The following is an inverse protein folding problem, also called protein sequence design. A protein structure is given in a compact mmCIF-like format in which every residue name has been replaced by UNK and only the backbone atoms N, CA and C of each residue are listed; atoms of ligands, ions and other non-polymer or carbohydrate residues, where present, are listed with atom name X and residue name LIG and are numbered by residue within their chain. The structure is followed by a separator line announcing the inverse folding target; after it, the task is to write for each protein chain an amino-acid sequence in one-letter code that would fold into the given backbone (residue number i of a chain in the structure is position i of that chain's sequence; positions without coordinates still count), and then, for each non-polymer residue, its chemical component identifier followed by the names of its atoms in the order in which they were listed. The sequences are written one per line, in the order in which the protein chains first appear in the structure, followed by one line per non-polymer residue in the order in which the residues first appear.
data_IF_005551822132
#
_entry.id   IF_005551822132
#
_cell.length_a   1.000
_cell.length_b   1.000
_cell.length_c   1.000
_cell.angle_alpha   90.00
_cell.angle_beta   90.00
_cell.angle_gamma   90.00
#
_symmetry.space_group_name_H-M   'P 1'
#
loop_
_entity.id
_entity.type
_entity.pdbx_description
1 polymer ?
#
# COMPACT_ATOMS: atom_id res chain seq x y z
N UNK A 1 -13.72 -12.40 16.58
CA UNK A 1 -14.91 -11.27 15.67
C UNK A 1 -16.59 -11.47 16.23
N UNK A 2 -17.09 -10.42 16.07
CA UNK A 2 -18.69 -10.75 17.12
C UNK A 2 -19.16 -10.31 15.59
N UNK A 3 -20.04 -11.24 14.92
CA UNK A 3 -20.77 -11.05 14.14
C UNK A 3 -22.14 -9.90 14.77
N UNK A 4 -22.67 -9.39 13.52
CA UNK A 4 -23.65 -8.19 13.79
C UNK A 4 -24.76 -8.87 14.16
N UNK A 5 -25.03 -10.22 13.83
CA UNK A 5 -26.18 -11.09 13.89
C UNK A 5 -26.27 -11.09 15.87
N UNK A 6 -25.43 -11.28 15.85
CA UNK A 6 -24.84 -11.77 17.59
C UNK A 6 -24.86 -10.50 18.49
N UNK A 7 -24.50 -9.54 18.03
CA UNK A 7 -24.42 -8.11 18.30
C UNK A 7 -26.01 -7.72 19.02
N UNK A 8 -26.53 -7.80 17.59
CA UNK A 8 -27.91 -7.74 17.39
C UNK A 8 -29.32 -8.61 18.71
N UNK A 9 -28.91 -9.88 18.74
CA UNK A 9 -29.12 -10.97 19.60
C UNK A 9 -29.08 -10.52 20.90
N UNK A 10 -27.96 -9.69 21.68
CA UNK A 10 -27.25 -9.40 22.89
C UNK A 10 -27.83 -7.68 23.05
N UNK A 11 -28.23 -7.59 22.39
CA UNK A 11 -28.89 -5.84 22.54
C UNK A 11 -30.55 -5.91 22.73
N UNK A 12 -31.04 -7.21 21.87
CA UNK A 12 -32.48 -6.83 21.67
C UNK A 12 -32.76 -7.65 22.99
N UNK A 13 -33.97 -7.78 23.88
CA UNK A 13 -34.17 -8.15 24.71
C UNK A 13 -35.79 -9.32 23.95
N UNK A 14 -35.52 -8.92 22.81
CA UNK A 14 -36.94 -9.88 22.21
C UNK A 14 -36.90 -10.82 21.40
N UNK A 15 -37.42 -11.92 21.11
CA UNK A 15 -37.12 -13.18 20.31
C UNK A 15 -37.67 -12.82 19.02
N UNK A 16 -37.86 -11.78 18.67
CA UNK A 16 -37.65 -11.00 16.86
C UNK A 16 -36.85 -10.08 16.92
N UNK A 17 -35.81 -10.10 15.98
CA UNK A 17 -35.25 -9.30 15.67
C UNK A 17 -35.76 -7.89 14.59
N UNK A 18 -36.07 -6.61 15.14
CA UNK A 18 -36.52 -5.52 14.01
C UNK A 18 -35.00 -4.68 13.28
N UNK A 19 -35.56 -4.00 13.17
CA UNK A 19 -34.49 -3.16 11.77
C UNK A 19 -33.81 -2.11 12.81
N UNK A 20 -34.30 -1.81 13.71
CA UNK A 20 -33.62 -1.00 15.35
C UNK A 20 -32.95 -1.89 15.55
N UNK A 21 -32.79 -2.81 15.86
CA UNK A 21 -31.94 -3.79 16.72
C UNK A 21 -30.64 -3.77 15.76
N UNK A 22 -30.92 -4.15 14.76
CA UNK A 22 -30.02 -4.23 13.53
C UNK A 22 -29.17 -3.05 13.76
N UNK A 23 -29.70 -2.13 13.17
CA UNK A 23 -29.25 -0.65 13.59
C UNK A 23 -28.12 -0.32 14.48
N UNK A 24 -29.06 -0.64 16.04
CA UNK A 24 -28.28 -0.18 16.81
C UNK A 24 -27.09 -1.05 17.38
N UNK A 25 -26.64 -2.33 16.73
CA UNK A 25 -25.96 -3.54 16.51
C UNK A 25 -25.24 -3.26 15.13
N UNK A 26 -24.80 -2.06 14.61
CA UNK A 26 -23.86 -2.07 13.88
C UNK A 26 -23.76 -0.12 13.89
N UNK A 27 -23.90 0.37 14.39
CA UNK A 27 -23.49 1.97 15.47
C UNK A 27 -23.79 2.48 14.09
N UNK A 28 -23.11 3.55 14.24
CA UNK A 28 -22.45 4.40 13.71
C UNK A 28 -21.60 3.97 12.22
N UNK A 29 -22.22 3.97 11.01
CA UNK A 29 -21.56 3.77 9.84
C UNK A 29 -21.13 5.04 9.69
N UNK A 30 -20.11 5.32 9.12
CA UNK A 30 -19.16 6.28 8.77
C UNK A 30 -19.11 5.45 7.35
N UNK A 31 -19.89 6.03 6.12
CA UNK A 31 -19.47 5.25 4.95
C UNK A 31 -18.05 4.97 4.91
N UNK A 32 -17.93 3.82 4.34
CA UNK A 32 -16.66 3.93 3.75
C UNK A 32 -16.30 4.64 2.20
N UNK A 33 -16.02 5.45 2.80
CA UNK A 33 -15.29 6.39 1.37
C UNK A 33 -14.90 5.60 0.50
N UNK A 34 -15.31 5.11 -0.49
CA UNK A 34 -14.98 4.25 -1.68
C UNK A 34 -14.01 5.51 -1.95
N UNK A 35 -12.54 5.56 -2.41
CA UNK A 35 -11.75 6.39 -2.51
C UNK A 35 -11.98 6.21 -4.27
N UNK A 36 -12.76 6.97 -4.53
CA UNK A 36 -12.95 7.33 -6.03
C UNK A 36 -12.05 6.74 -7.61
N UNK A 37 -10.89 7.11 -6.94
CA UNK A 37 -9.56 6.10 -7.54
C UNK A 37 -9.37 4.91 -7.47
N UNK A 38 -10.29 4.47 -7.15
CA UNK A 38 -10.17 2.73 -7.39
C UNK A 38 -11.18 2.02 -7.80
N UNK A 39 -11.75 3.01 -8.64
CA UNK A 39 -12.62 2.02 -10.20
C UNK A 39 -11.77 0.66 -10.87
N UNK A 40 -11.83 -0.65 -10.40
CA UNK A 40 -11.29 -1.30 -10.97
C UNK A 40 -11.71 -1.52 -12.76
N UNK A 41 -11.02 -0.66 -13.71
CA UNK A 41 -11.40 -0.93 -15.44
C UNK A 41 -11.39 0.25 -15.54
N UNK A 42 -10.97 1.64 -14.92
CA UNK A 42 -12.12 3.06 -15.57
C UNK A 42 -10.84 4.07 -14.94
N UNK A 43 -9.32 3.58 -14.40
CA UNK A 43 -8.41 4.59 -14.41
C UNK A 43 -7.86 5.19 -15.25
N UNK A 44 -7.52 5.98 -15.92
CA UNK A 44 -6.42 7.01 -17.05
C UNK A 44 -5.04 6.84 -16.63
N UNK A 45 -4.62 5.39 -15.35
CA UNK A 45 -4.02 5.96 -14.65
C UNK A 45 -3.17 4.12 -14.48
N UNK A 46 -3.57 3.14 -15.81
CA UNK A 46 -2.83 2.19 -15.94
C UNK A 46 -1.90 2.17 -16.02
N UNK A 47 -0.86 2.07 -15.05
CA UNK A 47 0.56 2.22 -14.70
C UNK A 47 1.40 0.95 -15.23
N UNK A 48 1.63 0.87 -16.80
CA UNK A 48 2.28 -0.14 -17.08
C UNK A 48 3.24 -1.27 -16.08
N UNK A 49 3.58 -2.56 -16.02
CA UNK A 49 3.84 -3.57 -14.69
C UNK A 49 5.62 -2.54 -15.47
N UNK A 50 6.15 -2.25 -15.95
CA UNK A 50 7.30 -1.41 -16.31
C UNK A 50 7.54 -0.43 -15.76
N UNK A 51 6.53 0.50 -16.02
CA UNK A 51 6.82 1.73 -15.06
C UNK A 51 6.44 1.62 -13.72
N UNK A 52 5.66 0.94 -13.07
CA UNK A 52 5.42 0.60 -11.87
C UNK A 52 6.98 0.07 -10.87
N UNK A 53 7.25 -1.25 -11.90
CA UNK A 53 8.85 -1.02 -11.64
C UNK A 53 9.73 -0.33 -11.38
N UNK A 54 9.42 0.51 -12.35
CA UNK A 54 10.80 1.77 -12.56
C UNK A 54 10.83 2.74 -11.09
N UNK A 55 9.21 3.10 -10.92
CA UNK A 55 9.26 3.92 -9.89
C UNK A 55 9.43 3.39 -8.13
N UNK A 56 9.23 1.80 -7.91
CA UNK A 56 9.68 0.73 -7.18
C UNK A 56 11.12 0.99 -7.18
N UNK A 57 11.99 0.27 -8.14
CA UNK A 57 13.85 0.43 -7.89
C UNK A 57 14.24 1.72 -7.68
N UNK A 58 13.13 3.24 -8.40
CA UNK A 58 13.31 4.49 -8.11
C UNK A 58 13.96 4.98 -6.06
N UNK A 59 12.43 4.14 -5.51
CA UNK A 59 12.55 4.45 -4.77
C UNK A 59 13.24 3.71 -3.53
N UNK A 60 13.79 2.33 -4.03
CA UNK A 60 14.32 1.56 -2.94
C UNK A 60 15.84 1.68 -3.34
N UNK A 61 15.84 2.36 -4.52
CA UNK A 61 17.84 2.19 -4.37
C UNK A 61 17.81 3.81 -3.67
N UNK A 62 17.04 4.74 -4.37
CA UNK A 62 17.70 6.04 -3.24
C UNK A 62 17.57 6.06 -1.94
N UNK A 63 16.46 5.48 -1.34
CA UNK A 63 16.13 4.96 0.51
C UNK A 63 17.47 4.31 0.63
N UNK A 64 18.18 3.30 -0.15
CA UNK A 64 19.33 2.31 0.28
C UNK A 64 20.63 3.69 0.08
N UNK A 65 20.94 3.88 -0.47
CA UNK A 65 21.70 5.12 -0.87
C UNK A 65 21.52 6.05 0.17
N UNK A 66 20.37 6.95 0.54
CA UNK A 66 20.71 7.64 2.01
C UNK A 66 20.93 7.00 3.08
N UNK A 67 20.23 6.09 3.14
CA UNK A 67 20.71 5.14 4.56
C UNK A 67 22.51 4.60 3.95
N UNK A 68 23.19 4.51 3.01
CA UNK A 68 24.29 4.61 2.89
C UNK A 68 25.35 5.44 3.03
N UNK A 69 24.84 6.68 2.98
CA UNK A 69 25.76 8.30 2.86
C UNK A 69 26.03 7.87 1.60
N UNK A 70 25.43 7.42 0.38
CA UNK A 70 25.91 7.65 -0.77
C UNK A 70 26.80 6.60 -1.31
N UNK A 71 27.40 5.60 -0.29
CA UNK A 71 27.96 4.17 -0.54
C UNK A 71 27.08 3.31 -1.21
N UNK A 72 27.41 3.46 -3.02
CA UNK A 72 27.29 2.50 -3.67
C UNK A 72 27.35 1.27 -3.42
N UNK A 73 28.81 0.97 -2.92
CA UNK A 73 29.86 -0.49 -2.69
C UNK A 73 28.38 -0.97 -1.77
N UNK A 74 28.12 -0.22 -0.54
CA UNK A 74 27.12 -0.89 0.85
C UNK A 74 26.03 -0.87 0.21
N UNK A 75 25.31 -0.15 -0.37
CA UNK A 75 24.00 -0.42 -1.28
C UNK A 75 23.83 -1.45 -2.01
N UNK A 76 24.88 -1.59 -2.95
CA UNK A 76 24.69 -2.66 -3.50
C UNK A 76 24.76 -3.84 -2.85
N UNK A 77 25.98 -4.26 -2.03
CA UNK A 77 25.43 -5.15 -0.86
C UNK A 77 24.56 -5.48 0.09
N UNK A 78 23.63 -4.22 0.40
CA UNK A 78 22.65 -4.47 1.19
C UNK A 78 21.20 -4.51 0.36
N UNK A 79 21.48 -4.50 -1.00
CA UNK A 79 20.07 -4.27 -1.59
C UNK A 79 20.43 -6.48 -2.05
N UNK A 80 21.50 -6.81 -1.87
CA UNK A 80 22.28 -8.13 -2.46
C UNK A 80 22.15 -8.34 -4.07
N UNK A 81 22.75 -7.03 -4.26
CA UNK A 81 22.87 -6.77 -5.69
C UNK A 81 24.77 -6.79 -6.11
N UNK A 82 25.07 -6.86 -7.28
CA UNK A 82 26.02 -7.22 -7.85
C UNK A 82 26.42 -5.45 -8.55
N UNK A 83 27.37 -4.90 -8.00
CA UNK A 83 27.83 -3.76 -8.02
C UNK A 83 27.82 -2.97 -9.00
N UNK A 84 27.79 -3.85 -10.60
CA UNK A 84 28.04 -3.14 -12.19
C UNK A 84 25.86 -3.29 -11.97
N UNK A 85 25.53 -4.42 -11.57
CA UNK A 85 24.02 -4.37 -11.78
C UNK A 85 23.23 -2.95 -11.11
N UNK A 86 23.55 -2.69 -9.53
CA UNK A 86 23.44 -1.25 -9.28
C UNK A 86 24.20 -0.18 -10.11
N UNK A 87 24.94 -0.08 -10.32
CA UNK A 87 25.30 1.28 -11.40
C UNK A 87 24.29 1.23 -12.27
N UNK A 88 24.11 0.05 -13.55
CA UNK A 88 23.41 0.15 -14.85
C UNK A 88 21.85 0.59 -14.27
N UNK A 89 21.29 0.06 -12.74
CA UNK A 89 19.86 0.15 -12.60
C UNK A 89 19.93 2.00 -12.38
N UNK A 90 21.32 2.12 -11.47
CA UNK A 90 20.98 3.95 -11.46
C UNK A 90 21.64 4.68 -12.55
N UNK A 91 22.16 4.04 -13.41
CA UNK A 91 22.20 5.16 -15.10
C UNK A 91 20.95 4.67 -15.60
N UNK A 92 20.12 4.00 -15.99
CA UNK A 92 18.76 3.52 -16.39
C UNK A 92 17.83 4.43 -15.54
N UNK A 93 18.06 4.81 -14.57
CA UNK A 93 16.81 5.31 -13.58
C UNK A 93 17.40 7.18 -13.19
N UNK A 94 18.49 7.45 -13.94
CA UNK A 94 18.73 8.95 -13.66
C UNK A 94 19.12 9.10 -12.15
N UNK A 95 19.54 8.06 -11.48
CA UNK A 95 20.11 8.13 -10.09
C UNK A 95 21.45 8.79 -10.24
N UNK A 96 22.14 10.13 -9.79
CA UNK A 96 23.61 10.26 -9.72
C UNK A 96 23.74 10.26 -8.61
N UNK A 97 25.07 9.84 -8.53
CA UNK A 97 25.62 9.94 -6.95
C UNK A 97 25.72 11.53 -7.02
N UNK A 98 24.81 11.90 -5.89
CA UNK A 98 25.20 13.69 -5.47
C UNK A 98 26.29 13.16 -4.50
N UNK A 99 27.71 14.24 -4.17
CA UNK A 99 28.03 14.10 -3.19
C UNK A 99 27.71 14.19 -2.26
#
# INVERSE_FOLDING_TARGET
MRNVLERAALLSDDLILNASDIRAAIGSFSPVQRNEALVPGDSPNQETFAAARERFDRQLIGATLAQCAGKVDEAARRLGLGRSTLYKKMAALGIDESP
#
